data_IF_408822437036
#
_entry.id   IF_408822437036
#
_cell.length_a   1.000
_cell.length_b   1.000
_cell.length_c   1.000
_cell.angle_alpha   90.00
_cell.angle_beta   90.00
_cell.angle_gamma   90.00
#
_symmetry.space_group_name_H-M   'P 1'
#
loop_
_entity.id
_entity.type
_entity.pdbx_description
1 polymer ?
#
# COMPACT_ATOMS: atom_id res chain seq x y z
N UNK A 1 -19.92 -32.57 3.55
CA UNK A 1 -20.40 -31.29 3.58
C UNK A 1 -21.40 -31.12 4.67
N UNK A 2 -20.61 -31.26 5.80
CA UNK A 2 -21.18 -30.95 7.56
C UNK A 2 -21.27 -29.80 8.31
N UNK A 3 -22.15 -28.94 8.27
CA UNK A 3 -22.32 -27.87 8.17
C UNK A 3 -21.85 -27.26 9.86
N UNK A 4 -20.48 -26.95 10.01
CA UNK A 4 -20.11 -25.99 10.97
C UNK A 4 -21.20 -24.61 11.11
N UNK A 5 -21.38 -25.16 12.40
CA UNK A 5 -22.56 -24.85 13.38
C UNK A 5 -22.31 -22.99 13.25
N UNK A 6 -22.72 -22.14 12.63
CA UNK A 6 -22.43 -20.33 12.77
C UNK A 6 -22.24 -20.19 13.93
N UNK A 7 -20.98 -19.31 14.24
CA UNK A 7 -21.51 -18.72 15.20
C UNK A 7 -22.91 -17.86 15.55
N UNK A 8 -23.00 -17.91 16.87
CA UNK A 8 -24.62 -17.29 17.19
C UNK A 8 -24.19 -15.63 17.19
N UNK A 9 -24.58 -14.58 16.81
CA UNK A 9 -24.77 -13.23 16.77
C UNK A 9 -24.25 -12.79 17.89
N UNK A 10 -24.34 -13.18 19.37
CA UNK A 10 -23.57 -12.78 20.31
C UNK A 10 -22.23 -13.06 20.57
N UNK A 11 -21.96 -14.14 20.04
CA UNK A 11 -20.80 -14.92 19.82
C UNK A 11 -19.68 -14.04 18.88
N UNK A 12 -19.88 -13.84 17.59
CA UNK A 12 -19.72 -13.21 16.51
C UNK A 12 -19.68 -12.21 16.68
N UNK A 13 -20.16 -11.14 17.81
CA UNK A 13 -19.69 -9.67 18.20
C UNK A 13 -18.78 -9.84 19.21
N UNK A 14 -18.35 -10.72 20.38
CA UNK A 14 -17.58 -10.91 21.43
C UNK A 14 -16.48 -11.28 20.46
N UNK A 15 -16.55 -11.76 19.30
CA UNK A 15 -15.29 -12.62 18.57
C UNK A 15 -14.55 -10.54 17.90
N UNK A 16 -15.46 -10.46 17.34
CA UNK A 16 -14.52 -9.06 16.90
C UNK A 16 -14.48 -7.82 17.80
N UNK A 17 -15.33 -7.84 18.60
CA UNK A 17 -15.60 -6.70 19.63
C UNK A 17 -13.85 -6.89 20.39
N UNK A 18 -13.80 -8.00 20.64
CA UNK A 18 -12.60 -8.15 21.19
C UNK A 18 -11.24 -8.39 20.51
N UNK A 19 -11.15 -8.33 19.13
CA UNK A 19 -10.09 -8.22 18.15
C UNK A 19 -9.83 -6.64 18.06
N UNK A 20 -10.87 -5.80 18.15
CA UNK A 20 -11.46 -4.23 17.47
C UNK A 20 -10.56 -3.65 19.38
N UNK A 21 -10.97 -4.16 19.97
CA UNK A 21 -9.89 -3.54 21.45
C UNK A 21 -8.54 -3.94 21.53
N UNK A 22 -8.22 -4.70 21.15
CA UNK A 22 -6.85 -4.99 21.07
C UNK A 22 -6.03 -4.18 19.97
N UNK A 23 -6.83 -4.27 18.70
CA UNK A 23 -6.24 -3.57 17.53
C UNK A 23 -6.75 -1.77 18.30
N UNK A 24 -7.38 -1.66 19.13
CA UNK A 24 -7.26 0.03 19.42
C UNK A 24 -6.62 0.28 20.65
N UNK A 25 -5.53 -0.78 21.15
CA UNK A 25 -4.70 -0.28 22.12
C UNK A 25 -3.62 0.40 21.17
N UNK A 26 -3.09 0.32 20.32
CA UNK A 26 -1.62 0.77 19.60
C UNK A 26 -2.16 2.12 19.35
N UNK A 27 -3.32 2.83 18.93
CA UNK A 27 -3.97 3.95 19.07
C UNK A 27 -3.94 4.87 20.35
N UNK A 28 -4.16 4.33 21.24
CA UNK A 28 -3.89 5.00 22.59
C UNK A 28 -1.92 5.37 22.97
N UNK A 29 -1.54 5.59 22.24
CA UNK A 29 -0.12 5.87 22.47
C UNK A 29 1.06 5.08 22.89
N UNK A 30 0.95 3.64 22.88
CA UNK A 30 2.25 3.02 23.31
C UNK A 30 3.02 2.35 21.89
N UNK A 31 4.05 2.38 22.25
CA UNK A 31 4.74 2.60 21.18
C UNK A 31 5.46 1.33 21.42
N UNK A 32 4.17 0.63 20.57
CA UNK A 32 4.92 -1.09 20.60
C UNK A 32 4.54 -1.49 19.02
N UNK A 33 5.24 -2.32 18.12
CA UNK A 33 5.08 -2.56 16.99
C UNK A 33 3.32 -3.05 16.14
N UNK A 34 2.79 -2.77 15.40
CA UNK A 34 1.73 -2.85 15.16
C UNK A 34 1.14 -4.53 14.84
N UNK A 35 2.65 -5.24 14.52
CA UNK A 35 2.73 -6.56 14.62
C UNK A 35 2.59 -7.22 15.81
N UNK A 36 2.53 -6.76 16.65
CA UNK A 36 2.83 -7.50 17.81
C UNK A 36 1.30 -7.33 18.42
N UNK A 37 0.41 -6.48 17.91
CA UNK A 37 -1.27 -6.37 18.59
C UNK A 37 -1.70 -7.35 17.64
N UNK A 38 -1.60 -7.28 15.99
CA UNK A 38 -2.00 -8.71 15.47
C UNK A 38 -1.69 -9.82 15.39
N UNK A 39 -0.66 -9.97 15.88
CA UNK A 39 -0.15 -11.72 16.36
C UNK A 39 -1.26 -12.00 18.09
N UNK A 40 -1.59 -10.52 18.69
CA UNK A 40 -2.06 -11.12 19.69
C UNK A 40 -3.44 -11.48 19.65
N UNK A 41 -4.11 -10.77 18.55
CA UNK A 41 -5.46 -10.87 17.86
C UNK A 41 -5.55 -12.21 17.44
N UNK A 42 -4.27 -12.66 16.64
CA UNK A 42 -4.45 -13.82 16.22
C UNK A 42 -4.53 -15.06 17.10
N UNK A 43 -3.83 -15.44 18.37
CA UNK A 43 -3.95 -16.17 19.35
C UNK A 43 -4.92 -16.20 20.19
N UNK A 44 -5.72 -14.65 19.79
CA UNK A 44 -7.27 -14.61 21.12
C UNK A 44 -8.32 -15.14 19.96
N UNK A 45 -8.05 -15.04 18.31
CA UNK A 45 -9.21 -15.41 17.61
C UNK A 45 -9.27 -16.95 17.79
N UNK A 46 -8.06 -17.97 17.80
CA UNK A 46 -7.87 -19.04 17.88
C UNK A 46 -8.46 -19.76 18.97
N UNK A 47 -7.85 -18.78 20.16
CA UNK A 47 -8.27 -19.51 21.38
C UNK A 47 -10.11 -19.57 21.66
N UNK A 48 -10.19 -18.62 20.87
CA UNK A 48 -12.01 -18.18 21.23
C UNK A 48 -12.16 -19.63 20.38
N UNK A 49 -11.92 -19.08 18.87
CA UNK A 49 -13.13 -20.36 17.80
C UNK A 49 -12.49 -21.84 18.24
N UNK A 50 -11.56 -21.73 19.01
CA UNK A 50 -11.15 -23.53 19.59
C UNK A 50 -12.25 -23.94 21.10
N UNK A 51 -12.51 -22.81 21.80
CA UNK A 51 -13.90 -22.63 22.82
C UNK A 51 -15.04 -22.45 22.33
N UNK A 52 -15.28 -22.76 21.00
CA UNK A 52 -16.62 -22.92 19.78
C UNK A 52 -16.56 -23.77 19.18
N UNK A 53 -16.11 -24.83 19.53
CA UNK A 53 -15.82 -26.52 18.88
C UNK A 53 -15.50 -26.03 17.58
N UNK A 54 -14.70 -25.34 17.26
CA UNK A 54 -14.16 -25.80 15.71
C UNK A 54 -12.77 -26.19 16.01
N UNK A 55 -12.25 -26.99 15.11
CA UNK A 55 -11.06 -27.83 15.11
C UNK A 55 -9.64 -27.00 14.71
N UNK A 56 -8.62 -27.34 15.08
CA UNK A 56 -7.22 -26.83 15.05
C UNK A 56 -7.31 -27.16 13.66
N UNK A 57 -7.33 -27.90 12.94
CA UNK A 57 -7.39 -28.69 11.13
C UNK A 57 -8.17 -28.11 10.74
N UNK A 58 -9.44 -27.59 10.75
CA UNK A 58 -10.34 -26.51 9.76
C UNK A 58 -9.94 -24.92 9.90
N UNK A 59 -9.33 -24.14 11.28
CA UNK A 59 -8.57 -22.99 11.45
C UNK A 59 -7.28 -23.36 10.71
N UNK A 60 -6.40 -23.91 10.59
CA UNK A 60 -5.33 -23.97 10.14
C UNK A 60 -5.81 -24.07 7.99
N UNK A 61 -6.65 -24.54 7.85
CA UNK A 61 -7.40 -24.70 6.39
C UNK A 61 -7.19 -23.54 5.83
N UNK A 62 -7.79 -22.89 6.96
CA UNK A 62 -9.02 -21.95 6.39
C UNK A 62 -7.44 -20.42 6.54
N UNK A 63 -6.95 -20.66 7.16
CA UNK A 63 -5.54 -20.17 7.69
C UNK A 63 -4.57 -19.68 6.23
N UNK A 64 -4.29 -21.20 5.99
CA UNK A 64 -3.59 -21.20 4.73
C UNK A 64 -3.97 -20.89 3.39
N UNK A 65 -5.71 -20.99 3.30
CA UNK A 65 -6.42 -20.72 2.19
C UNK A 65 -6.70 -19.31 1.91
N UNK A 66 -6.68 -18.77 2.90
CA UNK A 66 -6.46 -16.93 3.15
C UNK A 66 -5.08 -16.34 2.27
N UNK A 67 -4.32 -16.89 3.39
CA UNK A 67 -2.92 -16.42 3.05
C UNK A 67 -2.19 -17.02 1.71
N UNK A 68 -2.94 -17.23 0.61
CA UNK A 68 -2.71 -17.90 -0.95
C UNK A 68 -2.94 -16.41 -1.37
N UNK A 69 -3.80 -15.67 -1.13
CA UNK A 69 -4.71 -14.71 -1.20
C UNK A 69 -3.43 -13.25 -1.24
N UNK A 70 -2.71 -13.74 0.10
CA UNK A 70 -1.44 -12.71 0.15
C UNK A 70 -0.29 -12.41 -0.54
N UNK A 71 -0.41 -14.60 -1.28
CA UNK A 71 1.16 -14.21 -1.92
C UNK A 71 1.33 -12.89 -2.77
N UNK A 72 0.69 -13.08 -3.97
CA UNK A 72 0.91 -11.73 -4.83
C UNK A 72 1.46 -10.38 -4.42
N UNK A 73 0.61 -9.39 -3.68
CA UNK A 73 0.99 -8.51 -2.41
C UNK A 73 2.34 -8.73 -2.09
N UNK A 74 2.64 -9.76 -1.41
CA UNK A 74 3.88 -10.31 -0.85
C UNK A 74 4.85 -10.08 -1.43
N UNK A 75 4.96 -10.74 -2.53
CA UNK A 75 5.86 -10.81 -3.67
C UNK A 75 6.02 -9.15 -4.43
N UNK A 76 5.14 -8.37 -4.36
CA UNK A 76 4.86 -6.95 -4.87
C UNK A 76 5.78 -6.01 -3.92
N UNK A 77 5.71 -6.49 -2.76
CA UNK A 77 6.38 -5.21 -1.42
C UNK A 77 8.07 -5.99 -1.57
N UNK A 78 8.16 -7.00 -1.58
CA UNK A 78 9.46 -7.48 -1.71
C UNK A 78 10.11 -7.22 -2.68
N UNK A 79 9.76 -6.91 -3.94
CA UNK A 79 10.32 -5.73 -5.10
C UNK A 79 10.10 -4.45 -4.83
N UNK A 80 8.95 -3.81 -4.70
CA UNK A 80 9.11 -2.67 -3.97
C UNK A 80 10.26 -2.81 -3.43
N UNK A 81 10.42 -3.27 -1.96
CA UNK A 81 11.65 -3.00 -1.28
C UNK A 81 12.95 -3.16 -1.62
N UNK A 82 13.12 -4.12 -2.69
CA UNK A 82 14.63 -4.50 -3.56
C UNK A 82 14.77 -3.25 -4.60
N UNK A 83 13.55 -2.40 -5.31
CA UNK A 83 13.58 -1.51 -6.85
C UNK A 83 14.25 -0.62 -5.44
N UNK A 84 13.40 -0.10 -4.56
CA UNK A 84 13.91 0.85 -3.71
C UNK A 84 15.10 0.78 -2.85
N UNK A 85 15.64 0.23 -2.91
CA UNK A 85 17.14 -0.05 -1.98
C UNK A 85 18.42 0.26 -3.06
N UNK A 86 17.95 -0.56 -4.45
CA UNK A 86 18.47 0.25 -5.39
C UNK A 86 18.45 1.47 -6.42
N UNK A 87 17.01 1.67 -6.07
CA UNK A 87 16.83 2.94 -6.98
C UNK A 87 17.48 4.44 -5.95
N UNK A 88 17.84 4.02 -4.77
CA UNK A 88 18.76 4.65 -3.58
C UNK A 88 19.96 5.14 -4.05
N UNK A 89 20.54 3.71 -4.46
CA UNK A 89 22.07 3.02 -4.39
C UNK A 89 22.57 4.07 -5.70
N UNK A 90 21.61 3.62 -7.04
CA UNK A 90 21.50 4.55 -8.24
C UNK A 90 21.58 5.65 -8.47
N UNK A 91 21.15 6.43 -7.62
CA UNK A 91 20.87 8.00 -7.65
C UNK A 91 19.27 8.40 -8.26
N UNK A 92 18.85 6.68 -8.52
CA UNK A 92 17.26 7.51 -9.26
C UNK A 92 16.30 7.98 -8.15
N UNK A 93 16.41 7.59 -7.13
CA UNK A 93 15.45 8.53 -5.88
C UNK A 93 15.84 9.55 -5.63
N UNK A 94 17.07 10.02 -5.40
CA UNK A 94 17.89 11.30 -5.04
C UNK A 94 17.55 12.38 -6.33
N UNK A 95 17.84 12.17 -8.06
CA UNK A 95 17.48 13.02 -9.08
C UNK A 95 16.29 13.09 -9.50
N UNK A 96 15.37 12.14 -9.23
CA UNK A 96 13.91 12.27 -9.33
C UNK A 96 13.19 13.20 -8.18
N UNK A 97 13.73 12.97 -7.22
CA UNK A 97 13.49 13.91 -6.02
C UNK A 97 14.01 15.54 -6.06
N UNK A 98 15.39 15.76 -6.24
CA UNK A 98 15.67 17.13 -7.25
C UNK A 98 14.93 17.45 -7.93
N UNK A 99 14.78 17.08 -9.26
CA UNK A 99 13.98 17.69 -10.33
C UNK A 99 12.35 17.73 -9.72
N UNK A 100 11.81 16.88 -9.16
CA UNK A 100 10.70 17.44 -8.60
C UNK A 100 10.52 18.62 -7.84
N UNK A 101 11.59 18.75 -6.83
CA UNK A 101 11.71 19.96 -6.50
C UNK A 101 11.95 20.94 -6.93
N UNK A 102 12.95 21.42 -8.08
CA UNK A 102 12.60 22.20 -8.76
C UNK A 102 11.48 22.21 -9.40
N UNK A 103 10.77 21.93 -10.16
CA UNK A 103 9.34 21.83 -11.02
C UNK A 103 8.10 22.14 -9.82
N UNK A 104 7.95 21.44 -8.74
CA UNK A 104 6.82 21.56 -7.87
C UNK A 104 6.89 22.72 -6.78
N UNK A 105 6.22 23.67 -6.81
CA UNK A 105 6.31 24.54 -5.84
C UNK A 105 5.60 23.75 -4.75
N UNK A 106 6.32 24.02 -3.15
CA UNK A 106 5.79 23.41 -1.99
C UNK A 106 4.04 23.63 -1.66
N UNK A 107 3.45 24.45 -2.45
CA UNK A 107 1.68 25.02 -2.26
C UNK A 107 1.45 23.92 -3.04
N UNK A 108 1.68 23.77 -3.53
CA UNK A 108 0.99 22.47 -4.65
C UNK A 108 1.80 21.33 -4.56
N UNK A 109 2.60 20.83 -3.67
CA UNK A 109 2.96 19.39 -3.46
C UNK A 109 1.83 18.72 -3.32
N UNK A 110 0.74 19.15 -2.05
CA UNK A 110 0.25 18.15 -2.10
C UNK A 110 -1.09 17.50 -2.96
N UNK A 111 -1.65 18.51 -3.77
CA UNK A 111 -2.16 18.57 -5.00
C UNK A 111 -1.85 17.34 -6.30
N UNK A 112 -0.36 18.03 -6.12
CA UNK A 112 0.40 17.13 -7.55
C UNK A 112 0.73 15.49 -7.17
N UNK A 113 0.96 16.06 -5.79
CA UNK A 113 1.57 13.76 -5.49
C UNK A 113 -0.05 13.13 -5.27
N UNK A 114 -1.24 13.88 -4.57
CA UNK A 114 -2.26 13.48 -4.71
C UNK A 114 -2.84 12.67 -6.71
N UNK A 115 -2.99 13.97 -7.27
CA UNK A 115 -3.04 13.78 -8.80
C UNK A 115 -2.42 12.57 -9.47
N UNK A 116 -0.91 12.63 -9.27
CA UNK A 116 0.46 11.67 -10.20
C UNK A 116 -0.05 10.22 -9.29
N UNK A 117 -0.59 10.19 -7.92
CA UNK A 117 -0.70 8.74 -7.65
C UNK A 117 -2.01 8.30 -8.02
N UNK A 118 -3.35 9.16 -8.20
CA UNK A 118 -4.48 9.19 -8.78
C UNK A 118 -4.21 8.47 -9.81
N UNK A 119 -3.85 9.78 -10.98
CA UNK A 119 -3.90 8.81 -12.32
C UNK A 119 -2.68 7.11 -12.28
N UNK A 120 -1.84 7.17 -12.09
CA UNK A 120 -0.92 6.48 -11.90
C UNK A 120 -1.91 4.91 -11.47
N UNK A 121 -3.13 5.05 -10.65
CA UNK A 121 -3.53 3.96 -9.78
C UNK A 121 -4.80 3.78 -10.51
N UNK A 122 -5.34 4.91 -11.12
CA UNK A 122 -5.92 4.74 -12.19
C UNK A 122 -5.88 3.71 -13.76
N UNK A 123 -4.72 4.15 -14.32
CA UNK A 123 -3.89 3.53 -15.09
C UNK A 123 -3.18 2.09 -14.79
N UNK A 124 -2.93 1.72 -13.70
CA UNK A 124 -2.67 0.80 -13.17
C UNK A 124 -3.75 -0.41 -12.58
N UNK A 125 -4.85 0.14 -11.69
CA UNK A 125 -5.71 -0.79 -11.45
C UNK A 125 -4.88 -1.12 -9.92
N UNK A 126 -4.52 -0.78 -9.23
CA UNK A 126 -3.56 -0.92 -8.67
C UNK A 126 -3.24 -0.15 -7.57
N UNK A 127 -3.48 0.07 -6.33
CA UNK A 127 -3.09 0.84 -5.21
C UNK A 127 -1.57 0.94 -4.78
N UNK A 128 -1.52 -0.26 -4.58
CA UNK A 128 0.19 -1.20 -4.05
C UNK A 128 1.11 -0.56 -5.30
N UNK A 129 0.92 -0.57 -6.70
CA UNK A 129 1.65 -0.36 -7.95
C UNK A 129 2.08 1.66 -7.67
N UNK A 130 0.58 1.99 -7.66
CA UNK A 130 0.80 3.54 -7.15
C UNK A 130 1.50 3.92 -5.74
N UNK A 131 1.67 3.14 -4.74
CA UNK A 131 2.03 3.73 -3.69
C UNK A 131 3.51 2.86 -3.56
N UNK A 132 3.84 1.92 -4.26
CA UNK A 132 5.28 1.30 -4.19
C UNK A 132 6.22 1.96 -5.24
N UNK A 133 5.25 3.06 -6.25
CA UNK A 133 6.11 2.97 -7.40
C UNK A 133 6.22 4.99 -7.40
N UNK A 134 5.21 5.98 -7.73
CA UNK A 134 5.10 7.38 -7.57
C UNK A 134 4.82 7.52 -6.31
N UNK A 135 3.99 6.80 -5.48
CA UNK A 135 4.02 6.74 -3.78
C UNK A 135 5.62 7.42 -3.03
N UNK A 136 5.98 6.17 -3.41
CA UNK A 136 7.97 6.60 -2.82
C UNK A 136 8.38 7.99 -3.08
N UNK A 137 8.07 7.91 -4.63
CA UNK A 137 8.91 9.25 -5.22
C UNK A 137 8.07 10.65 -4.76
N UNK A 138 7.52 10.97 -4.58
CA UNK A 138 6.44 11.63 -3.96
C UNK A 138 6.77 11.76 -2.69
N UNK A 139 6.48 10.21 -1.67
CA UNK A 139 7.23 10.60 0.02
C UNK A 139 8.58 11.59 0.19
N UNK A 140 9.38 10.92 -0.92
CA UNK A 140 10.85 11.83 -0.83
C UNK A 140 10.52 13.13 -1.09
N UNK A 141 10.24 13.74 -2.38
CA UNK A 141 9.91 14.91 -2.61
C UNK A 141 9.22 15.79 -1.82
N UNK A 142 8.23 15.82 -1.13
CA UNK A 142 7.52 15.32 0.11
C UNK A 142 8.24 16.09 1.51
N UNK A 143 9.13 14.83 1.87
CA UNK A 143 9.69 15.37 3.31
C UNK A 143 11.13 16.12 2.79
N UNK A 144 11.27 15.72 1.45
CA UNK A 144 12.71 17.22 1.25
C UNK A 144 12.15 18.89 1.22
N UNK A 145 10.83 19.00 0.88
CA UNK A 145 9.91 19.56 0.96
C UNK A 145 9.85 20.59 2.37
N UNK A 146 10.10 19.26 3.44
CA UNK A 146 9.85 20.15 4.82
C UNK A 146 8.34 19.44 5.38
N UNK A 147 7.57 18.92 4.59
CA UNK A 147 6.22 18.11 4.87
C UNK A 147 6.34 17.01 6.06
N UNK A 148 5.67 16.87 6.62
CA UNK A 148 5.44 15.71 7.81
C UNK A 148 5.15 14.37 6.75
N UNK A 149 6.24 13.24 7.00
CA UNK A 149 5.85 12.31 6.54
C UNK A 149 4.24 11.54 6.63
N UNK A 150 3.45 11.88 7.66
CA UNK A 150 2.08 11.69 7.84
C UNK A 150 1.62 11.89 6.97
N UNK A 151 1.74 13.32 6.76
CA UNK A 151 0.78 14.41 5.51
C UNK A 151 0.81 14.18 4.47
N UNK A 152 2.34 13.59 3.75
CA UNK A 152 3.00 13.08 2.20
C UNK A 152 2.18 11.97 2.21
N UNK A 153 1.93 10.93 3.52
CA UNK A 153 1.61 9.45 2.93
C UNK A 153 0.33 9.35 2.66
N UNK A 154 -0.41 10.38 3.71
CA UNK A 154 -1.81 10.42 3.55
C UNK A 154 -2.68 10.95 2.30
N UNK A 155 -1.69 12.01 1.70
CA UNK A 155 -2.17 12.18 0.61
C UNK A 155 -2.02 11.69 -0.57
N UNK A 156 -0.62 10.66 -0.64
CA UNK A 156 -0.38 9.82 -1.80
C UNK A 156 -1.43 8.60 -1.78
N UNK A 157 -1.84 8.28 -0.30
CA UNK A 157 -2.46 6.64 -0.28
C UNK A 157 -4.10 7.47 -0.66
N UNK A 158 -4.32 8.33 -0.15
CA UNK A 158 -5.71 9.19 -1.07
C UNK A 158 -5.91 9.37 -2.06
N UNK A 159 -4.61 9.99 -2.70
CA UNK A 159 -4.90 9.63 -4.46
C UNK A 159 -4.60 8.38 -4.69
N UNK A 160 -4.05 7.19 -4.83
CA UNK A 160 -4.17 6.00 -4.98
C UNK A 160 -5.05 5.62 -4.82
N UNK A 161 -5.90 5.86 -3.49
CA UNK A 161 -7.41 4.76 -3.52
C UNK A 161 -8.49 5.32 -4.13
N UNK A 162 -8.49 6.83 -4.46
CA UNK A 162 -9.15 7.27 -5.45
C UNK A 162 -9.34 7.14 -6.38
N UNK A 163 -7.84 6.72 -7.44
CA UNK A 163 -7.58 6.41 -8.68
C UNK A 163 -8.19 4.99 -8.74
N UNK A 164 -7.99 3.95 -7.83
CA UNK A 164 -8.31 2.61 -7.99
C UNK A 164 -9.98 2.75 -8.30
N UNK A 165 -10.61 3.63 -7.49
CA UNK A 165 -11.72 2.78 -7.16
C UNK A 165 -12.97 2.90 -8.37
N UNK A 166 -12.29 4.52 -9.09
CA UNK A 166 -12.74 4.57 -10.60
C UNK A 166 -12.43 3.88 -11.66
N UNK A 167 -11.12 3.07 -11.40
CA UNK A 167 -10.62 2.05 -12.37
C UNK A 167 -11.15 1.00 -13.07
N UNK A 168 -11.22 1.10 -14.32
CA UNK A 168 -11.82 -0.04 -15.12
C UNK A 168 -10.81 -1.37 -14.91
N UNK A 169 -9.24 -1.32 -14.24
CA UNK A 169 -8.55 -2.32 -14.66
C UNK A 169 -8.15 -2.48 -13.15
N UNK A 170 -8.62 -1.94 -11.74
CA UNK A 170 -9.32 -2.26 -11.14
C UNK A 170 -9.63 -3.87 -10.47
N UNK A 171 -9.04 -4.69 -9.67
CA UNK A 171 -9.33 -6.05 -9.51
C UNK A 171 -10.29 -6.12 -8.22
N UNK A 172 -11.00 -4.88 -6.99
CA UNK A 172 -11.56 -4.53 -6.64
C UNK A 172 -13.28 -4.55 -7.81
N UNK A 173 -13.11 -3.40 -8.32
CA UNK A 173 -14.46 -3.38 -9.61
C UNK A 173 -14.72 -4.08 -10.31
N UNK A 174 -13.51 -5.15 -10.66
CA UNK A 174 -13.95 -6.43 -11.60
C UNK A 174 -14.60 -7.26 -10.68
N UNK A 175 -14.06 -7.89 -9.24
CA UNK A 175 -14.43 -8.49 -8.70
C UNK A 175 -16.21 -8.45 -8.22
N UNK A 176 -16.22 -6.94 -7.98
CA UNK A 176 -17.47 -6.36 -7.15
C UNK A 176 -18.63 -6.80 -8.46
N UNK A 177 -18.12 -6.19 -9.76
CA UNK A 177 -19.08 -6.76 -11.06
C UNK A 177 -19.33 -7.99 -11.20
N UNK A 178 -18.30 -8.86 -10.93
CA UNK A 178 -18.47 -10.38 -11.02
C UNK A 178 -19.47 -10.62 -10.25
N UNK A 179 -19.80 -10.56 -9.09
CA UNK A 179 -19.99 -11.21 -7.68
C UNK A 179 -21.56 -10.18 -7.52
N UNK A 180 -22.17 -9.27 -8.14
CA UNK A 180 -22.80 -9.26 -8.87
C UNK A 180 -23.75 -9.42 -9.90
N UNK A 181 -23.36 -9.84 -10.75
CA UNK A 181 -23.56 -10.44 -12.13
C UNK A 181 -24.23 -9.34 -12.80
N UNK A 182 -23.64 -7.44 -12.47
CA UNK A 182 -23.77 -6.44 -13.41
C UNK A 182 -22.98 -6.03 -13.84
N UNK A 183 -23.09 -5.83 -15.21
CA UNK A 183 -22.03 -5.07 -16.34
C UNK A 183 -21.13 -4.18 -15.78
N UNK A 184 -19.73 -4.40 -15.82
CA UNK A 184 -18.37 -3.17 -15.38
C UNK A 184 -18.75 -1.78 -15.72
N UNK A 185 -19.81 -1.18 -16.53
CA UNK A 185 -19.97 0.01 -16.58
C UNK A 185 -20.93 0.40 -16.07
N UNK A 186 -21.90 -0.50 -15.68
CA UNK A 186 -22.92 -0.22 -14.47
C UNK A 186 -22.44 0.01 -13.50
N UNK A 187 -21.32 -0.66 -12.87
CA UNK A 187 -21.06 -0.66 -11.77
C UNK A 187 -19.42 0.28 -11.43
N UNK A 188 -19.19 0.55 -12.83
CA UNK A 188 -18.25 2.26 -12.22
C UNK A 188 -18.90 3.25 -12.51
N UNK A 189 -20.15 3.23 -13.15
CA UNK A 189 -20.85 4.61 -12.52
C UNK A 189 -21.51 4.53 -11.59
N UNK A 190 -21.70 3.54 -10.67
CA UNK A 190 -22.11 3.73 -9.21
C UNK A 190 -21.50 3.64 -8.40
N UNK A 191 -20.08 3.19 -8.27
CA UNK A 191 -18.90 3.58 -8.20
C UNK A 191 -18.40 5.37 -8.27
N UNK A 192 -18.16 5.51 -9.35
CA UNK A 192 -17.99 6.78 -9.63
C UNK A 192 -18.80 8.25 -8.88
N UNK A 193 -20.19 8.03 -8.57
CA UNK A 193 -21.29 8.66 -8.39
C UNK A 193 -20.60 8.34 -6.11
N UNK A 194 -20.62 7.31 -5.62
CA UNK A 194 -19.60 7.64 -4.28
C UNK A 194 -17.93 8.13 -4.38
N UNK A 195 -17.15 7.90 -5.22
CA UNK A 195 -16.27 8.12 -5.37
C UNK A 195 -15.61 9.98 -5.51
N UNK A 196 -16.62 10.63 -6.36
CA UNK A 196 -16.38 11.70 -6.33
C UNK A 196 -16.51 13.08 -6.00
N UNK A 197 -17.61 12.66 -4.59
CA UNK A 197 -17.45 13.71 -3.54
C UNK A 197 -16.36 12.86 -2.44
N UNK A 198 -15.78 12.05 -2.79
CA UNK A 198 -14.87 11.58 -1.90
C UNK A 198 -12.98 12.26 -2.24
N UNK A 199 -13.28 12.39 -3.50
CA UNK A 199 -12.04 13.04 -4.40
C UNK A 199 -12.67 14.48 -4.41
N UNK A 200 -13.51 15.33 -4.09
CA UNK A 200 -13.77 16.93 -3.70
C UNK A 200 -13.40 16.74 -2.72
N UNK A 201 -13.50 16.10 -1.42
CA UNK A 201 -12.83 15.98 -0.52
C UNK A 201 -11.71 16.05 -0.10
N UNK A 202 -10.99 14.57 -0.52
CA UNK A 202 -9.71 14.51 -0.41
C UNK A 202 -8.88 15.73 -1.10
N UNK A 203 -9.36 16.41 -2.59
CA UNK A 203 -8.62 17.50 -3.37
C UNK A 203 -8.79 18.86 -2.13
N UNK A 204 -9.69 19.14 -1.58
CA UNK A 204 -10.21 20.10 -0.87
C UNK A 204 -9.24 20.29 0.81
N UNK A 205 -8.57 18.55 1.02
CA UNK A 205 -7.67 18.58 2.17
C UNK A 205 -6.15 18.80 1.87
N UNK A 206 -5.69 18.36 0.15
CA UNK A 206 -4.87 18.46 -0.42
C UNK A 206 -4.16 20.03 -0.63
N UNK A 207 -5.56 20.35 -1.03
CA UNK A 207 -5.47 22.38 -0.78
C UNK A 207 -4.97 23.27 0.69
N UNK A 208 -6.02 22.59 1.74
CA UNK A 208 -5.61 22.89 2.79
C UNK A 208 -4.61 22.81 3.51
N UNK A 209 -3.85 21.68 3.19
CA UNK A 209 -2.40 20.98 3.63
C UNK A 209 -1.30 22.01 2.55
N UNK A 210 -1.53 22.28 1.58
CA UNK A 210 -0.62 23.16 0.65
C UNK A 210 -0.75 24.08 1.63
N UNK A 211 -1.96 25.12 1.63
CA UNK A 211 -2.24 26.49 2.21
C UNK A 211 -1.49 26.66 3.24
N UNK A 212 -1.36 25.97 4.22
CA UNK A 212 -0.93 25.58 5.82
C UNK A 212 0.31 25.88 5.93
N UNK A 213 1.43 25.04 5.01
CA UNK A 213 2.64 24.50 4.97
C UNK A 213 3.38 25.31 3.68
N UNK A 214 2.86 26.26 2.87
CA UNK A 214 3.29 27.30 2.33
C UNK A 214 4.58 27.92 2.39
N UNK A 215 4.68 28.20 3.65
CA UNK A 215 5.78 28.99 4.59
C UNK A 215 7.06 27.93 4.60
N UNK A 216 6.47 26.62 4.28
CA UNK A 216 7.93 25.86 4.46
C UNK A 216 8.94 25.73 3.53
N UNK A 217 9.09 26.79 2.24
CA UNK A 217 10.06 26.99 1.18
C UNK A 217 11.31 27.58 1.42
N UNK A 218 11.65 27.03 2.57
CA UNK A 218 13.24 27.58 2.76
C UNK A 218 14.45 26.39 3.41
N UNK A 219 13.96 25.26 1.74
CA UNK A 219 14.83 24.00 1.94
C UNK A 219 15.62 24.40 1.62
N UNK A 220 17.21 24.05 2.09
CA UNK A 220 18.61 23.86 1.71
C UNK A 220 18.43 22.78 0.65
N UNK A 221 18.32 23.24 -0.86
CA UNK A 221 18.70 22.00 -2.12
C UNK A 221 20.10 21.60 -1.48
N UNK A 222 20.85 20.62 -0.81
CA UNK A 222 22.09 20.21 -1.45
C UNK A 222 22.29 19.54 -2.97
N UNK A 223 23.05 20.25 -3.30
CA UNK A 223 23.37 20.03 -4.94
C UNK A 223 23.70 18.58 -4.84
N UNK A 224 22.90 17.85 -6.02
CA UNK A 224 22.76 16.14 -6.56
C UNK A 224 23.44 17.20 -7.88
N UNK A 225 24.70 16.03 -7.62
CA UNK A 225 25.52 16.00 -8.97
C UNK A 225 24.75 15.86 -10.09
N UNK A 226 24.78 17.20 -11.28
CA UNK A 226 23.63 16.91 -12.49
C UNK A 226 23.94 15.37 -12.58
N UNK A 227 25.37 14.26 -12.88
CA UNK A 227 25.23 13.65 -13.62
C UNK A 227 24.41 12.45 -13.02
N UNK A 228 24.07 12.51 -11.71
CA UNK A 228 23.07 11.72 -10.77
C UNK A 228 22.06 11.57 -11.54
N UNK A 229 20.98 13.15 -11.50
CA UNK A 229 20.15 13.54 -11.94
C UNK A 229 20.02 12.46 -13.67
N UNK A 230 21.01 12.87 -14.47
CA UNK A 230 20.52 12.69 -16.07
C UNK A 230 20.28 10.83 -16.10
N UNK A 231 21.40 10.13 -15.35
CA UNK A 231 21.20 8.80 -14.74
C UNK A 231 20.27 8.14 -14.19
N UNK A 232 19.66 9.18 -12.89
CA UNK A 232 18.59 8.70 -12.22
C UNK A 232 17.20 8.65 -13.59
N UNK A 233 17.31 9.38 -14.26
CA UNK A 233 15.92 9.73 -15.56
C UNK A 233 15.96 8.71 -16.32
N UNK A 234 16.97 8.07 -16.93
CA UNK A 234 17.29 6.98 -17.53
C UNK A 234 16.99 5.55 -17.06
N UNK A 235 17.20 5.47 -15.74
CA UNK A 235 16.22 4.30 -15.12
C UNK A 235 14.80 3.78 -15.04
N UNK A 236 14.27 5.14 -15.42
CA UNK A 236 12.81 5.19 -15.66
C UNK A 236 12.20 4.74 -16.14
N UNK A 237 12.85 4.75 -17.82
CA UNK A 237 12.33 3.93 -19.12
C UNK A 237 11.74 3.00 -19.08
N UNK A 238 12.66 1.92 -18.66
CA UNK A 238 12.54 0.59 -18.80
C UNK A 238 11.30 0.09 -18.14
N UNK A 239 10.88 0.38 -16.26
CA UNK A 239 9.85 0.15 -15.81
C UNK A 239 8.48 0.36 -16.36
N UNK A 240 8.86 1.98 -17.11
CA UNK A 240 7.46 2.61 -17.60
C UNK A 240 7.28 1.52 -18.53
N UNK A 241 8.11 1.72 -19.39
CA UNK A 241 7.68 0.46 -20.78
C UNK A 241 7.28 -0.88 -20.48
N UNK A 242 7.66 -1.38 -19.22
CA UNK A 242 7.37 -3.07 -18.47
C UNK A 242 5.56 -2.76 -18.39
N UNK A 243 5.93 -1.71 -17.85
CA UNK A 243 4.32 -1.12 -16.74
C UNK A 243 2.95 -1.32 -18.12
N UNK A 244 3.20 -0.67 -18.54
CA UNK A 244 2.40 -0.32 -20.38
C UNK A 244 1.98 -1.64 -20.82
N UNK A 245 2.96 -2.72 -20.92
CA UNK A 245 3.16 -4.15 -21.41
C UNK A 245 2.86 -5.18 -20.63
N UNK A 246 2.94 -5.12 -19.29
CA UNK A 246 2.93 -5.99 -18.62
C UNK A 246 2.61 -6.11 -16.73
N UNK A 247 2.85 -6.94 -16.45
CA UNK A 247 1.88 -6.82 -15.10
C UNK A 247 2.86 -5.85 -13.92
N UNK A 248 2.66 -5.40 -12.70
CA UNK A 248 3.37 -4.43 -12.38
C UNK A 248 4.71 -5.00 -11.52
N UNK A 249 4.42 -6.20 -11.01
CA UNK A 249 5.59 -7.30 -10.54
C UNK A 249 6.79 -6.55 -11.36
N UNK A 250 6.49 -7.08 -13.06
CA UNK A 250 7.55 -7.32 -14.01
C UNK A 250 7.95 -5.71 -14.44
N UNK A 251 7.24 -4.60 -14.14
CA UNK A 251 8.07 -3.21 -13.83
C UNK A 251 9.08 -2.92 -12.78
N UNK A 252 8.75 -3.57 -11.47
CA UNK A 252 9.24 -3.61 -10.46
C UNK A 252 10.78 -4.18 -10.59
N UNK A 253 10.67 -5.61 -11.24
CA UNK A 253 11.81 -5.93 -11.66
C UNK A 253 12.69 -5.32 -12.39
N UNK A 254 12.08 -4.61 -13.42
CA UNK A 254 12.92 -4.39 -14.43
C UNK A 254 13.42 -2.77 -14.22
N UNK A 255 12.79 -2.13 -13.27
CA UNK A 255 13.14 -1.21 -12.37
C UNK A 255 14.14 -1.62 -11.55
N UNK A 256 14.38 -2.58 -10.52
CA UNK A 256 15.21 -3.24 -10.07
C UNK A 256 16.72 -3.34 -11.02
N UNK A 257 16.57 -4.43 -12.07
CA UNK A 257 17.55 -5.01 -12.95
C UNK A 257 17.92 -3.66 -13.66
N UNK A 258 17.57 -2.01 -13.86
CA UNK A 258 17.69 -1.19 -14.43
C UNK A 258 18.69 -0.18 -13.58
N UNK A 259 18.31 -0.07 -12.28
CA UNK A 259 18.79 0.38 -11.46
C UNK A 259 20.25 0.01 -11.25
N UNK A 260 20.12 -1.82 -10.76
CA UNK A 260 21.39 -2.06 -10.46
C UNK A 260 22.46 -2.79 -11.29
N UNK A 261 21.97 -2.17 -12.71
CA UNK A 261 23.06 -1.63 -14.05
C UNK A 261 23.91 -0.67 -13.83
N UNK A 262 22.74 0.25 -13.76
CA UNK A 262 23.76 2.03 -13.44
C UNK A 262 24.68 1.98 -12.47
N UNK A 263 24.09 1.40 -11.32
CA UNK A 263 24.80 1.18 -10.17
C UNK A 263 26.18 0.35 -10.41
N UNK A 264 26.67 0.07 -11.34
CA UNK A 264 27.73 -1.03 -11.56
C UNK A 264 28.16 -0.87 -12.83
N UNK A 265 28.18 -0.24 -13.84
CA UNK A 265 28.50 -0.10 -14.94
C UNK A 265 29.00 1.38 -15.19
N UNK A 266 27.73 2.63 -14.35
CA UNK A 266 28.07 4.06 -14.25
C UNK A 266 28.98 4.50 -12.86
N UNK A 267 28.34 3.87 -11.71
CA UNK A 267 29.22 4.25 -10.60
C UNK A 267 29.93 3.48 -9.52
N UNK A 268 30.66 2.48 -10.70
CA UNK A 268 31.22 1.50 -10.43
C UNK A 268 31.30 0.61 -9.07
N UNK A 269 29.94 0.81 -8.00
CA UNK A 269 29.92 0.02 -7.30
C UNK A 269 30.29 -1.50 -7.46
N UNK A 270 30.65 -1.67 -6.05
CA UNK A 270 31.03 -3.33 -5.91
C UNK A 270 29.88 -4.21 -6.20
N UNK A 271 30.03 -5.38 -6.89
CA UNK A 271 28.78 -6.34 -6.74
C UNK A 271 28.32 -6.66 -5.40
N UNK A 272 29.12 -6.66 -4.12
CA UNK A 272 28.98 -7.09 -3.48
C UNK A 272 28.07 -6.02 -2.44
N UNK A 273 28.72 -4.86 -2.65
CA UNK A 273 28.19 -3.87 -2.17
C UNK A 273 26.29 -3.20 -3.05
N UNK A 274 26.13 -3.51 -3.82
CA UNK A 274 24.70 -3.82 -4.55
C UNK A 274 23.82 -4.71 -4.35
N UNK A 275 24.54 -5.99 -3.79
CA UNK A 275 23.99 -7.11 -3.31
C UNK A 275 23.62 -6.88 -1.70
N UNK A 276 24.06 -6.12 -0.86
CA UNK A 276 24.31 -5.65 0.37
C UNK A 276 23.04 -4.65 0.63
N UNK A 277 22.84 -3.78 -0.61
CA UNK A 277 21.95 -2.85 -0.09
C UNK A 277 20.74 -3.36 -1.12
N UNK A 278 20.46 -4.27 -1.80
CA UNK A 278 19.22 -5.09 -2.23
C UNK A 278 18.70 -5.81 -1.23
N UNK A 279 19.50 -6.26 -0.30
CA UNK A 279 18.95 -7.06 0.61
C UNK A 279 18.47 -6.29 1.79
N UNK A 280 19.11 -5.75 2.35
CA UNK A 280 19.54 -4.53 3.80
C UNK A 280 19.28 -3.24 3.64
N UNK A 281 18.95 -2.52 2.14
CA UNK A 281 18.79 -1.20 1.78
C UNK A 281 19.94 -0.62 1.92
N UNK A 282 20.40 0.78 1.62
CA UNK A 282 21.43 1.51 1.99
C UNK A 282 22.13 2.07 3.48
N UNK A 283 23.17 1.90 3.48
CA UNK A 283 23.76 1.99 4.61
C UNK A 283 22.99 3.66 5.71
N UNK A 284 22.87 3.63 6.86
CA UNK A 284 22.64 4.37 7.38
C UNK A 284 23.03 6.07 7.62
N UNK A 285 24.09 6.23 6.91
CA UNK A 285 24.72 7.72 6.47
C UNK A 285 23.79 8.43 5.42
N UNK A 286 23.31 7.32 4.36
CA UNK A 286 22.05 8.09 3.43
C UNK A 286 20.94 8.67 3.96
N UNK A 287 20.52 10.19 3.18
CA UNK A 287 19.63 11.20 3.45
C UNK A 287 18.61 9.95 3.13
N UNK A 288 18.25 8.76 2.75
CA UNK A 288 17.11 8.07 2.06
C UNK A 288 17.46 6.84 3.04
N UNK A 289 16.60 6.56 4.25
CA UNK A 289 17.32 5.02 4.70
C UNK A 289 16.05 4.25 4.51
N UNK A 290 15.38 4.08 3.32
CA UNK A 290 14.59 3.74 3.40
C UNK A 290 14.63 2.60 2.22
N UNK A 291 14.49 1.15 2.56
CA UNK A 291 14.79 0.53 0.93
C UNK A 291 15.55 -0.60 1.65
N UNK A 292 15.12 -1.88 0.26
CA UNK A 292 15.89 -3.48 0.76
C UNK A 292 14.48 -4.32 0.90
N UNK A 293 15.31 -5.44 0.71
CA UNK A 293 14.37 -6.77 1.15
C UNK A 293 13.42 -6.83 2.42
N UNK A 294 14.87 -7.03 3.62
CA UNK A 294 14.63 -6.82 4.57
C UNK A 294 13.73 -5.57 5.47
N UNK A 295 13.62 -4.54 5.19
CA UNK A 295 12.86 -3.21 5.69
C UNK A 295 11.30 -3.95 5.43
N UNK A 296 11.03 -4.62 4.25
CA UNK A 296 9.84 -5.33 4.09
C UNK A 296 9.15 -6.46 5.14
N UNK A 297 10.14 -6.97 5.63
CA UNK A 297 9.83 -8.05 6.47
C UNK A 297 8.55 -8.29 8.05
N UNK A 298 8.55 -6.95 8.26
CA UNK A 298 7.75 -6.41 9.37
C UNK A 298 6.32 -6.39 8.56
N UNK A 299 6.10 -5.48 7.06
CA UNK A 299 4.97 -5.36 6.39
C UNK A 299 4.27 -7.41 5.95
N UNK A 300 5.29 -8.16 5.53
CA UNK A 300 5.21 -8.95 5.19
C UNK A 300 4.41 -10.05 6.59
N UNK A 301 4.98 -10.06 7.16
CA UNK A 301 4.59 -10.37 8.53
C UNK A 301 3.17 -9.89 8.80
N UNK A 302 2.75 -8.77 9.34
CA UNK A 302 1.80 -7.85 8.51
C UNK A 302 0.99 -8.59 7.88
N UNK A 303 0.80 -8.89 6.94
CA UNK A 303 -0.07 -9.27 6.10
C UNK A 303 -0.53 -10.94 5.88
N UNK A 304 0.58 -11.44 6.53
CA UNK A 304 0.39 -12.77 6.59
C UNK A 304 -0.95 -12.94 7.44
N UNK A 305 -0.37 -12.08 9.17
CA UNK A 305 -0.95 -12.54 10.38
C UNK A 305 -2.63 -11.48 9.82
N UNK A 306 -2.54 -10.76 8.78
CA UNK A 306 -4.18 -10.03 8.46
C UNK A 306 -4.75 -11.10 8.01
N UNK A 307 -4.26 -11.66 6.63
CA UNK A 307 -5.17 -12.73 6.06
C UNK A 307 -5.51 -13.63 6.55
N UNK A 308 -4.39 -14.57 7.66
CA UNK A 308 -5.14 -15.51 8.70
C UNK A 308 -5.76 -15.36 9.43
N UNK A 309 -6.15 -13.75 10.10
CA UNK A 309 -6.96 -13.76 10.80
C UNK A 309 -8.30 -13.53 10.19
N UNK A 310 -8.38 -13.01 8.61
CA UNK A 310 -9.53 -12.66 7.84
C UNK A 310 -10.21 -14.65 7.24
N UNK A 311 -8.97 -15.10 7.18
CA UNK A 311 -9.74 -16.71 6.95
C UNK A 311 -10.38 -17.59 8.24
N UNK A 312 -9.58 -17.32 9.20
CA UNK A 312 -10.38 -17.57 10.63
C UNK A 312 -11.78 -17.34 10.59
N UNK A 313 -12.22 -15.94 10.30
CA UNK A 313 -13.25 -15.21 10.72
C UNK A 313 -14.23 -15.30 9.36
N UNK A 314 -14.06 -15.35 8.21
CA UNK A 314 -14.92 -16.11 6.73
C UNK A 314 -15.35 -17.28 7.45
N UNK A 315 -14.55 -18.27 7.82
CA UNK A 315 -14.41 -19.89 8.10
C UNK A 315 -15.78 -19.77 9.04
N UNK A 316 -15.87 -18.97 10.26
CA UNK A 316 -16.90 -19.07 11.61
C UNK A 316 -17.80 -18.37 10.72
N UNK A 317 -18.09 -17.78 9.94
CA UNK A 317 -19.37 -16.81 9.92
C UNK A 317 -19.62 -15.64 10.23
N UNK A 318 -18.76 -14.92 11.22
CA UNK A 318 -18.55 -13.76 11.81
C UNK A 318 -18.89 -12.67 11.08
N UNK A 319 -18.26 -12.67 10.25
CA UNK A 319 -18.22 -11.26 9.11
C UNK A 319 -19.62 -11.27 9.09
N UNK A 320 -20.28 -12.40 7.98
CA UNK A 320 -21.35 -12.67 7.68
C UNK A 320 -22.53 -12.20 8.47
N UNK A 321 -22.47 -12.59 9.91
CA UNK A 321 -23.41 -12.05 10.68
C UNK A 321 -23.15 -11.02 11.10
N UNK A 322 -22.28 -10.37 11.14
CA UNK A 322 -22.16 -8.22 11.21
C UNK A 322 -22.54 -7.65 10.33
N UNK A 323 -22.64 -8.44 9.22
CA UNK A 323 -22.74 -7.39 7.91
C UNK A 323 -24.57 -7.83 7.82
N UNK A 324 -25.37 -8.62 8.28
CA UNK A 324 -26.64 -8.78 8.50
C UNK A 324 -27.61 -7.89 8.25
N UNK A 325 -27.18 -7.01 9.57
CA UNK A 325 -27.70 -5.70 9.81
C UNK A 325 -27.67 -4.63 8.38
N UNK A 326 -26.73 -4.34 8.47
CA UNK A 326 -26.21 -3.90 6.52
C UNK A 326 -27.32 -4.23 5.86
N UNK A 327 -27.04 -5.61 5.46
CA UNK A 327 -28.02 -5.72 3.91
C UNK A 327 -29.45 -5.87 4.19
N UNK A 328 -29.89 -5.73 5.64
CA UNK A 328 -31.60 -5.49 6.06
C UNK A 328 -31.61 -4.11 5.49
N UNK A 329 -30.85 -3.03 5.83
CA UNK A 329 -31.22 -1.71 5.54
C UNK A 329 -30.91 -1.52 4.30
N UNK A 330 -29.80 -1.73 3.26
CA UNK A 330 -29.98 -1.77 2.07
C UNK A 330 -31.20 -2.29 0.94
N UNK A 331 -31.80 -3.67 2.10
CA UNK A 331 -33.11 -4.15 1.45
C UNK A 331 -34.63 -3.03 1.24
N UNK A 332 -34.39 -2.84 2.65
CA UNK A 332 -35.61 -1.29 2.75
C UNK A 332 -35.18 -0.20 2.39
N UNK A 333 -34.19 0.20 1.32
CA UNK A 333 -34.38 1.43 0.22
C UNK A 333 -34.73 0.74 -0.82
N UNK A 334 -34.69 -0.67 -1.31
CA UNK A 334 -35.25 -1.16 -2.19
C UNK A 334 -36.78 -0.99 -2.68
N UNK A 335 -37.44 -0.88 -1.43
CA UNK A 335 -38.83 -0.46 -1.73
C UNK A 335 -39.22 1.30 -1.63
#
# INVERSE_FOLDING_TARGET
MMGAEKLDKKRSGALVGGIFLILAVPVCGIQVPVQAFFFLAWIYVILFLEANSYSWNELQEAMVHSCTRAVSPIFFLLCAGAMTGIWNLSGTIPGLTYTGILWIRPEWYPVTAYAGCFLFSFLTGSVFSSCGTMGILFLNIGTSMGYEEKIAAAVIIAGAFCGYGISPMSDFVNLLSSSVEIELAKTLKAERNSIIPTICVCLAGCFYAGWKNAELAGISIQESSKMIQIFGEMCLGMPVYMLMRKNAIHALMAGCVSGMAVAFFYQKYRWQTILNVLWNGPDQGSYFHSGGISSMAGTVLLFLLAFSLFGMLEKSGAIRCMMQPLFKWADTEKK
#
